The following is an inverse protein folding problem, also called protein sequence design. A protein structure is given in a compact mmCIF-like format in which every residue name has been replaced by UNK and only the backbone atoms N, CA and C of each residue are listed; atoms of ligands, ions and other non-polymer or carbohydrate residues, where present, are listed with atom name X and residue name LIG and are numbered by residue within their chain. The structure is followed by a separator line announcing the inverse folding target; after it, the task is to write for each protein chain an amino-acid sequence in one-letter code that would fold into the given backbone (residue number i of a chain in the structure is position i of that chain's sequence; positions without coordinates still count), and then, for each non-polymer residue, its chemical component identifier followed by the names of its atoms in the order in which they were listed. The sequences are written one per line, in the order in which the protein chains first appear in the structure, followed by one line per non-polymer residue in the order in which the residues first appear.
data_IF_437285934801
#
_entry.id   IF_437285934801
#
_cell.length_a   1.000
_cell.length_b   1.000
_cell.length_c   1.000
_cell.angle_alpha   90.00
_cell.angle_beta   90.00
_cell.angle_gamma   90.00
#
_symmetry.space_group_name_H-M   'P 1'
#
loop_
_entity.id
_entity.type
_entity.pdbx_description
1 polymer ?
#
# COMPACT_ATOMS: atom_id res chain seq x y z
N UNK A 1 14.57 44.95 -11.12
CA UNK A 1 12.76 44.21 -11.10
C UNK A 1 12.36 45.26 -10.55
N UNK A 2 11.23 46.09 -10.61
CA UNK A 2 10.42 46.92 -9.69
C UNK A 2 9.91 45.99 -8.90
N UNK A 3 9.81 46.09 -7.31
CA UNK A 3 8.53 45.61 -6.42
C UNK A 3 7.79 45.14 -6.39
N UNK A 4 6.99 46.20 -7.49
CA UNK A 4 5.38 46.30 -7.95
C UNK A 4 5.42 44.70 -9.14
N UNK A 5 6.49 44.69 -9.85
CA UNK A 5 6.76 43.37 -11.16
C UNK A 5 6.80 42.04 -10.39
N UNK A 6 7.28 41.89 -8.76
CA UNK A 6 7.52 40.74 -8.11
C UNK A 6 6.15 40.42 -7.58
N UNK A 7 5.77 40.77 -6.75
CA UNK A 7 4.27 41.37 -6.42
C UNK A 7 3.17 40.66 -7.39
N UNK A 8 2.75 41.27 -9.12
CA UNK A 8 2.09 40.76 -9.94
C UNK A 8 2.30 39.12 -10.27
N UNK A 9 3.89 38.85 -9.99
CA UNK A 9 3.79 37.26 -10.38
C UNK A 9 3.85 36.48 -9.55
N UNK A 10 3.91 36.88 -7.82
CA UNK A 10 3.43 36.22 -7.13
C UNK A 10 1.49 36.22 -7.09
N UNK A 11 1.14 37.40 -7.40
CA UNK A 11 -0.26 36.97 -7.21
C UNK A 11 -0.56 36.02 -8.60
N UNK A 12 -0.17 36.51 -10.06
CA UNK A 12 -0.35 34.73 -11.24
C UNK A 12 -0.51 33.47 -10.66
N UNK A 13 1.08 33.33 -10.27
CA UNK A 13 1.73 32.17 -9.68
C UNK A 13 0.48 31.71 -8.38
N UNK A 14 -0.38 32.16 -7.24
CA UNK A 14 -1.34 31.91 -6.34
C UNK A 14 -2.54 31.43 -7.26
N UNK A 15 -3.07 32.80 -7.74
CA UNK A 15 -3.97 32.61 -9.02
C UNK A 15 -4.35 30.92 -9.25
N UNK A 16 -3.47 30.99 -10.32
CA UNK A 16 -2.68 29.20 -10.91
C UNK A 16 -2.70 27.92 -10.18
N UNK A 17 -2.40 28.41 -9.12
CA UNK A 17 -2.05 27.61 -7.71
C UNK A 17 -3.94 26.74 -7.62
N UNK A 18 -4.54 28.13 -7.35
CA UNK A 18 -5.86 28.04 -7.26
C UNK A 18 -7.41 27.45 -7.91
N UNK A 19 -6.72 27.74 -9.13
CA UNK A 19 -7.73 27.54 -10.64
C UNK A 19 -6.76 25.99 -10.62
N UNK A 20 -6.07 25.60 -10.09
CA UNK A 20 -4.71 24.00 -10.56
C UNK A 20 -5.74 23.35 -9.30
N UNK A 21 -5.73 23.38 -8.66
CA UNK A 21 -6.23 23.06 -7.72
C UNK A 21 -7.93 22.52 -7.91
N UNK A 22 -8.65 23.42 -8.04
CA UNK A 22 -9.96 23.08 -8.43
C UNK A 22 -10.87 22.76 -9.45
N UNK A 23 -9.86 23.28 -10.40
CA UNK A 23 -10.03 21.61 -11.77
C UNK A 23 -9.12 20.48 -11.30
N UNK A 24 -8.13 20.23 -10.68
CA UNK A 24 -7.89 18.71 -10.20
C UNK A 24 -9.22 18.26 -9.31
N UNK A 25 -9.54 18.70 -8.61
CA UNK A 25 -11.06 18.37 -7.45
C UNK A 25 -12.00 17.92 -8.51
N UNK A 26 -12.10 18.68 -9.44
CA UNK A 26 -13.65 18.69 -10.27
C UNK A 26 -13.53 17.71 -11.00
N UNK A 27 -12.39 17.39 -11.16
CA UNK A 27 -11.77 16.33 -12.21
C UNK A 27 -11.80 15.04 -11.64
N UNK A 28 -11.60 15.33 -10.63
CA UNK A 28 -11.61 13.45 -9.36
C UNK A 28 -12.79 13.32 -9.15
N UNK A 29 -13.55 14.66 -9.18
CA UNK A 29 -14.80 14.07 -8.72
C UNK A 29 -16.10 13.30 -9.71
N UNK A 30 -15.85 14.12 -11.32
CA UNK A 30 -16.46 13.23 -12.09
C UNK A 30 -15.90 11.98 -12.71
N UNK A 31 -14.30 11.94 -12.26
CA UNK A 31 -13.53 10.40 -12.73
C UNK A 31 -14.38 9.48 -11.20
N UNK A 32 -14.41 9.93 -10.46
CA UNK A 32 -14.97 8.72 -9.19
C UNK A 32 -15.94 8.23 -9.41
N UNK A 33 -17.34 9.36 -10.09
CA UNK A 33 -18.59 9.34 -10.51
C UNK A 33 -18.62 8.61 -12.00
N UNK A 34 -18.37 8.31 -12.64
CA UNK A 34 -18.20 7.62 -13.89
C UNK A 34 -17.49 6.29 -13.77
N UNK A 35 -16.52 6.21 -12.67
CA UNK A 35 -15.66 4.70 -12.43
C UNK A 35 -17.21 4.47 -11.35
N UNK A 36 -17.15 4.72 -10.58
CA UNK A 36 -18.68 4.07 -9.90
C UNK A 36 -19.88 3.70 -10.64
N UNK A 37 -20.54 4.56 -11.73
CA UNK A 37 -21.37 4.34 -12.67
C UNK A 37 -21.14 3.15 -13.75
N UNK A 38 -19.97 2.73 -14.19
CA UNK A 38 -19.46 1.67 -15.30
C UNK A 38 -18.94 0.77 -14.28
N UNK A 39 -18.68 0.69 -13.04
CA UNK A 39 -18.63 -0.86 -11.90
C UNK A 39 -20.02 -1.02 -11.71
N UNK A 40 -20.63 0.08 -11.47
CA UNK A 40 -22.13 -0.23 -10.42
C UNK A 40 -23.57 -1.25 -11.98
N UNK A 41 -23.30 -0.63 -12.49
CA UNK A 41 -24.33 -0.87 -13.87
C UNK A 41 -24.12 -2.03 -14.35
N UNK A 42 -22.93 -2.91 -14.51
CA UNK A 42 -22.49 -4.28 -15.28
C UNK A 42 -22.69 -5.27 -14.39
N UNK A 43 -22.30 -4.89 -12.43
CA UNK A 43 -22.38 -6.10 -11.84
C UNK A 43 -23.65 -5.73 -11.46
N UNK A 44 -24.42 -4.81 -11.49
CA UNK A 44 -25.94 -5.06 -11.28
C UNK A 44 -26.60 -5.94 -12.07
N UNK A 45 -26.51 -5.99 -13.58
CA UNK A 45 -26.35 -6.43 -14.56
C UNK A 45 -26.46 -8.09 -14.34
N UNK A 46 -25.37 -8.38 -14.28
CA UNK A 46 -24.66 -9.85 -13.60
C UNK A 46 -25.57 -10.71 -12.98
N UNK A 47 -25.59 -9.58 -11.64
CA UNK A 47 -26.48 -10.36 -10.38
C UNK A 47 -27.89 -10.45 -10.81
N UNK A 48 -28.61 -9.81 -11.33
CA UNK A 48 -29.90 -10.06 -12.01
C UNK A 48 -29.85 -11.35 -12.92
N UNK A 49 -29.10 -11.79 -13.72
CA UNK A 49 -28.54 -12.87 -14.77
C UNK A 49 -28.25 -13.88 -13.71
N UNK A 50 -27.68 -13.77 -12.71
CA UNK A 50 -27.26 -14.73 -12.23
C UNK A 50 -28.31 -16.60 -11.75
N UNK A 51 -27.60 -17.92 -12.24
CA UNK A 51 -28.51 -18.47 -12.01
C UNK A 51 -29.21 -18.78 -10.33
N UNK A 52 -30.18 -19.54 -10.22
CA UNK A 52 -30.91 -19.32 -8.72
C UNK A 52 -29.26 -20.22 -8.00
N UNK A 53 -28.59 -21.06 -7.93
CA UNK A 53 -27.86 -21.87 -7.78
C UNK A 53 -26.85 -20.80 -6.77
N UNK A 54 -26.45 -19.68 -7.89
CA UNK A 54 -25.64 -18.52 -7.15
C UNK A 54 -26.36 -18.18 -5.66
N UNK A 55 -27.63 -17.91 -5.75
CA UNK A 55 -28.52 -17.27 -4.53
C UNK A 55 -28.46 -18.36 -3.34
N UNK A 56 -28.49 -19.58 -3.50
CA UNK A 56 -28.45 -20.47 -2.46
C UNK A 56 -27.13 -20.85 -2.29
N UNK A 57 -26.23 -20.67 -2.73
CA UNK A 57 -24.66 -20.50 -2.19
C UNK A 57 -23.80 -19.53 -1.81
N UNK A 58 -24.54 -18.18 -2.22
CA UNK A 58 -24.09 -16.90 -1.37
C UNK A 58 -24.55 -16.46 -0.27
N UNK A 59 -24.72 -15.79 0.65
CA UNK A 59 -25.64 -15.47 1.18
C UNK A 59 -25.84 -13.95 1.11
N UNK A 60 -27.31 -13.52 1.08
CA UNK A 60 -28.10 -11.94 0.59
C UNK A 60 -27.10 -11.22 1.25
N UNK A 61 -26.63 -10.94 2.42
CA UNK A 61 -25.33 -10.18 3.24
C UNK A 61 -24.45 -10.36 2.52
N UNK A 62 -24.08 -10.82 1.64
CA UNK A 62 -22.51 -10.80 1.11
C UNK A 62 -22.70 -9.97 -0.38
N UNK A 63 -23.97 -10.13 -1.01
CA UNK A 63 -24.26 -9.56 -1.94
C UNK A 63 -24.86 -8.14 -1.60
N UNK A 64 -25.36 -7.72 -0.47
CA UNK A 64 -25.56 -6.38 0.02
C UNK A 64 -24.09 -5.15 0.25
N UNK A 65 -23.29 -6.41 0.96
CA UNK A 65 -22.03 -5.61 1.90
C UNK A 65 -21.09 -5.15 0.29
N UNK A 66 -21.71 -5.95 -0.84
CA UNK A 66 -20.98 -5.82 -2.09
C UNK A 66 -20.99 -4.44 -2.88
N UNK A 67 -22.37 -4.14 -2.93
CA UNK A 67 -23.19 -3.06 -3.16
C UNK A 67 -23.45 -2.00 -2.30
N UNK A 68 -22.90 -2.08 -1.19
CA UNK A 68 -23.44 -0.89 0.27
C UNK A 68 -21.30 -0.58 -0.14
N UNK A 69 -20.94 -1.68 1.12
CA UNK A 69 -19.88 -1.22 1.40
C UNK A 69 -18.48 -1.28 0.93
N UNK A 70 -18.53 -2.06 -0.36
CA UNK A 70 -17.06 -2.37 -1.19
C UNK A 70 -17.75 -1.11 -2.03
N UNK A 71 -18.27 -0.22 -3.12
CA UNK A 71 -18.61 0.62 -3.51
C UNK A 71 -18.39 1.56 -2.57
N UNK A 72 -18.60 1.84 -1.89
CA UNK A 72 -18.28 3.38 -0.63
C UNK A 72 -16.81 3.32 -0.54
N UNK A 73 -15.97 2.39 -0.97
CA UNK A 73 -14.24 2.23 -0.52
C UNK A 73 -14.12 2.20 -2.12
N UNK A 74 -14.59 2.20 -3.03
CA UNK A 74 -14.49 2.87 -4.87
C UNK A 74 -14.92 3.75 -4.14
N UNK A 75 -15.61 4.17 -3.99
CA UNK A 75 -16.14 5.63 -4.89
C UNK A 75 -15.36 6.48 -4.21
N UNK A 76 -15.65 6.58 -2.51
CA UNK A 76 -14.60 7.49 -1.40
C UNK A 76 -12.79 7.41 -1.43
N UNK A 77 -12.34 5.56 -0.96
CA UNK A 77 -11.12 5.67 -0.85
C UNK A 77 -10.24 5.79 -1.65
N UNK A 78 -10.87 4.76 -3.23
CA UNK A 78 -9.96 4.78 -4.10
C UNK A 78 -9.73 5.73 -5.02
N UNK A 79 -10.90 6.49 -5.11
CA UNK A 79 -10.50 8.07 -5.74
C UNK A 79 -9.59 8.87 -5.05
N UNK A 80 -9.59 8.90 -3.32
CA UNK A 80 -8.60 9.37 -2.68
C UNK A 80 -7.36 9.15 -2.70
N UNK A 81 -7.37 7.82 -2.42
CA UNK A 81 -5.54 7.01 -2.68
C UNK A 81 -5.36 7.30 -4.25
N UNK A 82 -5.58 7.21 -5.22
CA UNK A 82 -5.41 7.40 -6.35
C UNK A 82 -5.00 9.10 -6.60
N UNK A 83 -5.45 10.07 -6.03
CA UNK A 83 -4.94 11.73 -5.96
C UNK A 83 -3.70 11.53 -4.82
N UNK A 84 -3.82 10.98 -3.53
CA UNK A 84 -2.74 11.24 -2.92
C UNK A 84 -1.41 10.49 -3.71
N UNK A 85 -1.47 9.30 -4.08
CA UNK A 85 -0.35 8.76 -5.25
C UNK A 85 0.05 9.31 -6.59
N UNK A 86 -0.76 10.07 -6.90
CA UNK A 86 -0.56 10.79 -7.95
C UNK A 86 0.23 12.48 -7.26
N UNK A 87 -0.47 12.93 -6.60
CA UNK A 87 0.42 14.17 -5.84
C UNK A 87 1.66 13.55 -5.13
N UNK A 88 2.18 12.19 -4.47
CA UNK A 88 3.11 12.04 -3.93
C UNK A 88 4.36 11.62 -5.29
N UNK A 89 3.46 11.18 -6.46
CA UNK A 89 4.75 10.87 -7.55
C UNK A 89 5.60 11.98 -8.02
N UNK A 90 4.68 13.04 -8.03
CA UNK A 90 4.84 14.07 -8.93
C UNK A 90 5.36 15.48 -7.69
N UNK A 91 4.92 15.03 -6.55
CA UNK A 91 6.23 15.78 -5.14
C UNK A 91 7.57 15.05 -5.09
N UNK A 92 7.81 14.21 -5.55
CA UNK A 92 8.88 13.28 -5.39
C UNK A 92 9.58 13.41 -6.84
N UNK A 93 9.13 13.99 -8.13
CA UNK A 93 9.80 14.32 -9.78
C UNK A 93 10.32 15.63 -8.89
N UNK A 94 9.43 16.68 -8.48
CA UNK A 94 9.50 18.22 -8.24
C UNK A 94 10.98 18.08 -7.42
N UNK A 95 11.03 17.47 -6.18
CA UNK A 95 11.99 17.51 -5.66
C UNK A 95 13.23 16.70 -6.31
N UNK A 96 13.48 15.80 -6.97
CA UNK A 96 14.69 15.21 -7.62
C UNK A 96 14.93 16.65 -8.95
N UNK A 97 14.25 16.67 -9.55
CA UNK A 97 14.47 18.13 -10.52
C UNK A 97 14.76 19.10 -9.92
N UNK A 98 14.05 19.82 -8.94
CA UNK A 98 14.80 20.65 -8.48
C UNK A 98 16.34 20.40 -7.32
N UNK A 99 16.63 19.57 -6.96
CA UNK A 99 18.18 18.93 -6.50
C UNK A 99 19.06 18.75 -7.87
N UNK A 100 18.40 18.24 -8.78
CA UNK A 100 19.00 17.62 -9.64
C UNK A 100 19.73 18.78 -10.52
N UNK A 101 19.19 19.88 -10.54
CA UNK A 101 19.11 21.55 -11.44
C UNK A 101 20.40 22.14 -10.63
N UNK A 102 19.71 22.43 -8.78
CA UNK A 102 20.60 23.36 -7.98
C UNK A 102 22.05 22.13 -7.72
N UNK A 103 21.99 20.73 -7.58
CA UNK A 103 23.49 19.78 -7.32
C UNK A 103 23.87 18.97 -8.57
N UNK A 104 24.33 19.26 -9.46
CA UNK A 104 24.34 18.19 -10.20
C UNK A 104 25.00 17.29 -9.79
N UNK A 105 25.99 17.08 -9.12
CA UNK A 105 26.79 16.17 -8.55
C UNK A 105 25.63 14.65 -7.27
N UNK A 106 24.48 15.45 -7.23
CA UNK A 106 23.56 14.46 -6.78
C UNK A 106 23.16 13.55 -7.22
N UNK A 107 23.61 13.41 -9.14
CA UNK A 107 22.51 12.58 -9.98
C UNK A 107 23.94 11.00 -9.83
N UNK A 108 25.23 11.65 -9.40
CA UNK A 108 26.25 10.33 -9.23
C UNK A 108 25.80 9.49 -7.83
N UNK A 109 25.47 10.27 -6.55
CA UNK A 109 24.81 9.54 -6.05
C UNK A 109 23.58 8.76 -5.60
N UNK A 110 22.68 8.68 -7.13
CA UNK A 110 21.94 7.50 -7.01
C UNK A 110 21.82 6.39 -7.99
N UNK A 111 23.45 6.69 -8.18
CA UNK A 111 23.92 5.02 -9.12
C UNK A 111 23.88 4.17 -7.92
N UNK A 112 24.34 4.22 -6.94
CA UNK A 112 24.01 3.32 -5.47
C UNK A 112 22.90 2.65 -5.21
N UNK A 113 21.82 3.97 -5.54
CA UNK A 113 20.46 2.99 -5.17
C UNK A 113 19.76 2.37 -6.08
N UNK A 114 20.27 2.11 -7.20
CA UNK A 114 20.04 0.94 -8.04
C UNK A 114 20.13 -0.55 -7.87
N UNK A 115 21.38 -0.75 -6.64
CA UNK A 115 22.07 -1.83 -6.42
C UNK A 115 21.16 -1.87 -4.91
N UNK A 116 20.84 -0.79 -4.19
CA UNK A 116 20.56 -0.94 -2.96
C UNK A 116 18.88 -1.79 -2.97
N UNK A 117 18.44 -1.17 -3.92
CA UNK A 117 16.82 -1.44 -4.14
C UNK A 117 16.33 -2.83 -4.25
N UNK A 118 16.76 -3.28 -5.02
CA UNK A 118 16.80 -4.93 -5.27
C UNK A 118 17.20 -5.74 -3.99
N UNK A 119 18.41 -5.41 -3.50
CA UNK A 119 18.93 -5.54 -2.08
C UNK A 119 17.78 -5.65 -0.68
N UNK A 120 17.21 -4.08 -0.53
CA UNK A 120 16.38 -3.92 0.09
C UNK A 120 15.01 -4.74 -0.17
N UNK A 121 14.15 -4.73 -1.19
CA UNK A 121 13.44 -5.86 -1.18
C UNK A 121 13.49 -7.39 -1.41
N UNK A 122 14.83 -7.56 -1.32
CA UNK A 122 14.68 -9.56 -1.07
C UNK A 122 14.84 -9.63 0.34
N UNK A 123 15.68 -8.49 0.76
CA UNK A 123 15.42 -8.62 2.54
C UNK A 123 14.49 -8.20 3.10
N UNK A 124 13.43 -7.51 2.89
CA UNK A 124 12.01 -7.35 3.30
C UNK A 124 11.18 -8.70 2.72
N UNK A 125 11.74 -9.24 1.80
CA UNK A 125 10.75 -10.66 1.73
C UNK A 125 11.06 -11.78 2.25
N UNK A 126 12.67 -11.75 2.46
CA UNK A 126 13.04 -12.76 3.40
C UNK A 126 12.49 -12.69 4.96
N UNK A 127 12.50 -11.30 4.96
CA UNK A 127 12.06 -11.46 6.99
C UNK A 127 10.60 -11.31 6.95
N UNK A 128 9.96 -11.44 5.72
CA UNK A 128 8.15 -11.73 5.42
C UNK A 128 7.82 -13.30 5.32
N UNK A 129 8.86 -14.18 4.84
CA UNK A 129 8.53 -15.58 4.40
C UNK A 129 9.11 -16.27 5.84
N UNK A 130 10.23 -15.38 6.54
CA UNK A 130 10.96 -15.90 8.16
C UNK A 130 9.37 -15.99 9.03
N UNK A 131 8.90 -15.06 8.75
CA UNK A 131 7.89 -14.59 9.71
C UNK A 131 6.47 -15.80 9.91
N UNK A 132 6.43 -16.36 9.06
CA UNK A 132 5.33 -17.13 8.78
C UNK A 132 5.43 -18.52 9.28
N UNK A 133 6.29 -19.04 9.49
CA UNK A 133 7.19 -20.43 10.07
C UNK A 133 7.06 -20.71 11.60
N UNK A 134 7.52 -19.61 11.83
CA UNK A 134 7.49 -19.18 13.32
C UNK A 134 6.51 -19.00 14.30
N UNK A 135 5.10 -17.73 13.17
CA UNK A 135 3.80 -18.25 13.83
C UNK A 135 3.40 -19.78 14.05
N UNK A 136 3.96 -20.31 13.03
CA UNK A 136 3.00 -21.55 12.66
C UNK A 136 3.42 -22.39 14.04
N UNK A 137 4.70 -22.70 13.90
CA UNK A 137 5.61 -23.39 15.25
C UNK A 137 4.83 -23.23 16.63
N UNK A 138 4.75 -21.26 16.67
CA UNK A 138 3.93 -20.75 18.19
C UNK A 138 2.46 -21.57 18.18
N UNK A 139 1.57 -21.66 17.10
CA UNK A 139 0.60 -22.16 17.26
C UNK A 139 0.51 -23.67 17.32
N UNK A 140 1.40 -24.21 17.14
CA UNK A 140 1.52 -25.78 16.66
C UNK A 140 1.99 -25.85 18.40
N UNK A 141 3.15 -25.26 18.97
CA UNK A 141 3.32 -25.80 20.30
C UNK A 141 2.15 -25.32 21.30
N UNK A 142 1.33 -24.08 20.90
CA UNK A 142 -0.03 -23.97 22.03
C UNK A 142 -0.76 -25.38 22.01
N UNK A 143 -1.50 -25.47 20.56
CA UNK A 143 -2.25 -26.35 20.65
C UNK A 143 -2.02 -28.11 20.84
N UNK A 144 -0.53 -28.28 20.66
CA UNK A 144 0.22 -29.66 21.19
C UNK A 144 1.06 -29.44 22.37
N UNK A 145 0.86 -28.43 23.30
CA UNK A 145 1.04 -28.62 24.84
C UNK A 145 1.33 -29.36 25.53
N UNK A 146 -0.18 -30.43 25.70
CA UNK A 146 -0.73 -31.54 26.41
C UNK A 146 0.52 -32.62 26.08
N UNK A 147 1.11 -33.19 24.63
CA UNK A 147 1.75 -33.88 23.52
C UNK A 147 2.80 -33.39 24.27
N UNK A 148 3.60 -32.52 24.18
CA UNK A 148 4.57 -32.13 24.53
C UNK A 148 5.19 -32.13 25.36
N UNK A 149 4.58 -31.96 26.35
CA UNK A 149 4.77 -32.09 27.66
C UNK A 149 4.89 -33.92 28.35
N UNK A 150 3.94 -34.67 27.59
CA UNK A 150 3.35 -35.80 28.05
C UNK A 150 5.05 -36.68 27.58
N UNK A 151 5.31 -36.51 26.52
CA UNK A 151 6.52 -36.93 25.70
C UNK A 151 8.09 -36.48 26.37
N UNK A 152 7.90 -35.28 27.16
CA UNK A 152 9.19 -34.47 27.48
C UNK A 152 10.10 -34.15 26.85
N UNK A 153 9.44 -33.09 25.52
CA UNK A 153 10.38 -33.08 24.11
C UNK A 153 10.49 -31.42 24.39
N UNK A 154 10.17 -30.68 25.64
CA UNK A 154 9.83 -29.59 25.81
C UNK A 154 11.14 -28.59 25.79
N UNK A 155 12.38 -29.14 25.67
CA UNK A 155 13.55 -28.32 25.46
C UNK A 155 13.90 -28.84 24.21
N UNK A 156 13.86 -29.33 23.29
CA UNK A 156 13.79 -29.77 22.08
C UNK A 156 12.77 -29.09 21.38
N UNK A 157 11.65 -28.57 21.41
CA UNK A 157 10.77 -27.80 20.67
C UNK A 157 11.17 -26.15 21.01
N UNK A 158 11.86 -25.93 22.61
CA UNK A 158 11.84 -24.81 22.70
C UNK A 158 13.54 -23.97 22.22
N UNK A 159 14.19 -25.41 22.07
CA UNK A 159 15.41 -24.91 21.19
C UNK A 159 15.04 -24.50 19.53
N UNK A 160 14.29 -25.20 18.93
CA UNK A 160 13.95 -24.99 17.74
C UNK A 160 13.04 -23.78 17.64
N UNK A 161 12.00 -23.12 18.02
CA UNK A 161 11.82 -22.12 18.45
C UNK A 161 12.74 -21.06 18.52
N UNK A 162 14.03 -21.23 19.39
CA UNK A 162 15.35 -20.16 19.49
C UNK A 162 15.92 -20.27 18.02
N UNK A 163 15.78 -21.02 17.31
CA UNK A 163 16.85 -21.18 15.94
C UNK A 163 15.96 -20.25 15.45
N UNK A 164 14.43 -20.94 15.18
CA UNK A 164 13.68 -19.74 14.29
C UNK A 164 13.78 -18.18 14.21
N UNK A 165 13.19 -17.99 15.47
CA UNK A 165 13.66 -16.92 16.51
C UNK A 165 14.72 -15.63 15.97
N UNK A 166 15.92 -16.73 15.87
CA UNK A 166 17.58 -16.27 15.84
C UNK A 166 17.74 -15.88 13.99
N UNK A 167 17.23 -16.98 13.09
CA UNK A 167 16.59 -16.10 12.05
C UNK A 167 15.85 -15.41 11.26
N UNK A 168 14.99 -15.33 12.27
CA UNK A 168 14.02 -13.60 12.02
C UNK A 168 14.43 -12.84 12.83
N UNK A 169 15.19 -12.60 13.93
CA UNK A 169 16.15 -11.47 14.22
C UNK A 169 16.69 -11.08 13.68
N UNK A 170 17.53 -11.60 13.14
CA UNK A 170 18.86 -11.72 11.92
C UNK A 170 18.56 -11.08 11.18
N UNK A 171 17.42 -11.65 9.64
CA UNK A 171 16.52 -10.70 9.00
C UNK A 171 16.38 -9.55 9.51
N UNK A 172 15.63 -9.30 10.37
CA UNK A 172 15.03 -8.65 10.60
C UNK A 172 15.69 -6.82 11.18
N UNK A 173 16.97 -7.37 11.59
CA UNK A 173 18.16 -6.68 12.07
C UNK A 173 19.44 -6.04 10.96
N UNK A 174 19.56 -6.63 9.47
CA UNK A 174 19.87 -6.30 8.46
C UNK A 174 18.93 -5.82 7.53
N UNK A 175 18.13 -5.77 7.55
CA UNK A 175 16.54 -4.84 7.28
C UNK A 175 16.33 -3.30 7.93
N UNK A 176 16.91 -3.03 9.10
CA UNK A 176 16.81 -1.81 9.74
C UNK A 176 18.56 -0.97 9.94
N UNK A 177 19.05 -2.07 9.74
CA UNK A 177 20.61 -1.59 9.36
C UNK A 177 21.01 -0.56 8.60
N UNK A 178 20.31 -1.44 7.38
CA UNK A 178 21.09 -0.38 6.14
C UNK A 178 19.65 0.00 5.16
#
# INVERSE_FOLDING_TARGET
MSVGVRFFIYVLVGLGIVLSLGLSNILQIIGAVSASIRLHGPLLDRVLHAPISFFDTTPLGRILNRFGKEFDVVDLRLASTFRMLGFSLLMVLQVFILISLSMPIFIILIVPTHYFIPTSRQLQRLTSVTRSPLYNLFAETINGTTSIRAYGVVQTFFSHFCSKLDIQIGCRYLDVNY
#
